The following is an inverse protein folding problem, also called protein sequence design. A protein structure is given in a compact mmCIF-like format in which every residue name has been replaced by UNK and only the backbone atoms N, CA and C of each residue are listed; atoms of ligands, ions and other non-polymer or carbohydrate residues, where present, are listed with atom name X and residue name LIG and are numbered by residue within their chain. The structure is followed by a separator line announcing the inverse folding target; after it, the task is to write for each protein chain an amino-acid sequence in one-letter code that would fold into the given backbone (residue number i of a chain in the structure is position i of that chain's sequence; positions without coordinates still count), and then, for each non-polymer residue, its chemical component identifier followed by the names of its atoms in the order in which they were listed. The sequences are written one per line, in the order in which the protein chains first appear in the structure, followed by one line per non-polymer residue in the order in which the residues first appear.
data_IF_419594445225
#
_entry.id   IF_419594445225
#
_cell.length_a   1.000
_cell.length_b   1.000
_cell.length_c   1.000
_cell.angle_alpha   90.00
_cell.angle_beta   90.00
_cell.angle_gamma   90.00
#
_symmetry.space_group_name_H-M   'P 1'
#
loop_
_entity.id
_entity.type
_entity.pdbx_description
1 polymer ?
#
# COMPACT_ATOMS: atom_id res chain seq x y z
N UNK A 1 -28.33 -12.39 -11.54
CA UNK A 1 -27.94 -11.49 -10.58
C UNK A 1 -28.93 -10.29 -10.64
N UNK A 2 -29.04 -9.49 -9.79
CA UNK A 2 -29.71 -8.30 -9.50
C UNK A 2 -28.56 -7.16 -9.43
N UNK A 3 -28.70 -6.35 -10.08
CA UNK A 3 -27.36 -5.06 -10.15
C UNK A 3 -27.00 -5.06 -8.83
N UNK A 4 -25.91 -4.82 -7.97
CA UNK A 4 -25.53 -4.25 -7.36
C UNK A 4 -23.77 -4.11 -7.06
N UNK A 5 -23.65 -2.95 -5.90
CA UNK A 5 -22.14 -2.54 -6.01
C UNK A 5 -21.56 -3.28 -4.90
N UNK A 6 -20.32 -3.39 -5.26
CA UNK A 6 -19.67 -4.06 -4.54
C UNK A 6 -18.09 -3.45 -4.25
N UNK A 7 -17.37 -3.59 -3.08
CA UNK A 7 -16.04 -3.35 -3.36
C UNK A 7 -15.32 -4.37 -1.77
N UNK A 8 -14.30 -4.05 -2.07
CA UNK A 8 -12.97 -5.22 -1.41
C UNK A 8 -12.21 -3.84 -0.58
N UNK A 9 -12.01 -4.41 0.77
CA UNK A 9 -11.06 -3.70 1.57
C UNK A 9 -9.82 -4.82 1.76
N UNK A 10 -9.12 -4.62 1.40
CA UNK A 10 -7.64 -5.63 1.65
C UNK A 10 -6.45 -5.02 2.38
N UNK A 11 -5.88 -5.37 4.05
CA UNK A 11 -4.86 -4.88 4.29
C UNK A 11 -3.60 -5.93 4.19
N UNK A 12 -2.40 -5.34 4.01
CA UNK A 12 -1.33 -5.97 3.31
C UNK A 12 -0.06 -6.29 4.79
N UNK A 13 -0.48 -7.35 5.26
CA UNK A 13 1.40 -7.70 5.92
C UNK A 13 2.13 -7.34 5.47
N UNK A 14 3.03 -6.36 5.88
CA UNK A 14 3.81 -6.15 5.34
C UNK A 14 5.33 -6.62 6.77
N UNK A 15 6.54 -6.73 6.32
CA UNK A 15 7.62 -7.18 7.09
C UNK A 15 9.05 -6.50 5.84
N UNK A 16 9.58 -5.69 7.27
CA UNK A 16 11.27 -5.77 6.71
C UNK A 16 12.21 -6.32 7.24
N UNK A 17 12.85 -7.26 6.60
CA UNK A 17 13.83 -7.95 6.79
C UNK A 17 15.83 -7.23 6.43
N UNK A 18 15.90 -6.84 8.07
CA UNK A 18 17.37 -6.42 7.47
C UNK A 18 18.73 -6.78 7.03
N UNK A 19 19.54 -7.01 6.48
CA UNK A 19 20.51 -7.62 6.18
C UNK A 19 21.76 -7.20 7.07
N UNK A 20 21.07 -6.26 8.00
CA UNK A 20 22.45 -6.26 9.13
C UNK A 20 22.11 -6.05 10.59
N UNK A 21 23.01 -5.28 11.14
CA UNK A 21 21.99 -5.12 12.98
C UNK A 21 21.31 -3.87 12.71
N UNK A 22 20.60 -2.94 11.53
CA UNK A 22 19.80 -2.06 12.22
C UNK A 22 18.77 -2.53 11.67
N UNK A 23 17.84 -2.85 12.24
CA UNK A 23 16.14 -3.24 12.20
C UNK A 23 15.16 -1.52 12.18
N UNK A 24 14.36 -1.21 11.27
CA UNK A 24 13.47 -0.32 11.82
C UNK A 24 11.93 -0.60 12.53
N UNK A 25 11.83 -0.16 13.03
CA UNK A 25 10.53 -0.32 13.44
C UNK A 25 9.12 0.05 12.17
N UNK A 26 8.51 -0.81 12.33
CA UNK A 26 7.24 -1.36 11.46
C UNK A 26 6.85 0.26 11.07
N UNK A 27 6.21 0.81 11.68
CA UNK A 27 6.02 2.32 11.07
C UNK A 27 6.92 3.31 10.40
N UNK A 28 7.90 3.22 10.64
CA UNK A 28 9.05 3.78 10.12
C UNK A 28 8.92 3.33 8.62
N UNK A 29 8.69 2.48 8.41
CA UNK A 29 8.75 0.79 6.94
C UNK A 29 7.55 1.46 6.65
N UNK A 30 6.54 1.28 7.07
CA UNK A 30 5.29 1.82 6.24
C UNK A 30 5.35 3.27 5.67
N UNK A 31 5.99 4.50 6.69
CA UNK A 31 5.87 5.93 6.00
C UNK A 31 7.20 5.71 4.71
N UNK A 32 8.24 4.76 4.53
CA UNK A 32 8.73 4.92 3.25
C UNK A 32 8.07 3.97 2.12
N UNK A 33 6.81 3.63 2.55
CA UNK A 33 5.93 2.53 1.42
C UNK A 33 5.06 4.05 0.87
N UNK A 34 5.13 4.53 1.86
CA UNK A 34 3.64 5.77 1.46
C UNK A 34 4.04 7.04 1.22
N UNK A 35 5.14 7.72 1.16
CA UNK A 35 6.53 8.48 0.75
C UNK A 35 6.15 9.51 -0.87
N UNK A 36 5.38 8.17 -1.23
CA UNK A 36 5.57 8.91 -3.17
C UNK A 36 3.76 9.15 -3.19
N UNK A 37 3.17 8.54 -2.39
CA UNK A 37 1.59 8.87 -2.39
C UNK A 37 1.55 10.07 -1.46
N UNK A 38 2.16 10.49 -0.47
CA UNK A 38 1.79 11.61 0.22
C UNK A 38 2.56 13.35 -0.23
N UNK A 39 1.25 13.44 -0.83
CA UNK A 39 1.44 15.05 -1.74
C UNK A 39 1.17 15.93 -0.64
N UNK A 40 0.77 16.05 0.70
CA UNK A 40 0.57 16.53 1.66
C UNK A 40 0.98 16.27 3.34
N UNK A 41 1.83 16.49 4.23
CA UNK A 41 1.98 16.36 5.22
C UNK A 41 0.43 16.33 6.04
N UNK A 42 0.54 15.02 6.76
CA UNK A 42 -0.67 14.40 7.47
C UNK A 42 -1.61 13.56 7.52
N UNK A 43 -1.62 12.95 6.44
CA UNK A 43 -2.91 11.82 6.33
C UNK A 43 -2.48 10.94 5.42
N UNK A 44 -2.05 9.63 6.08
CA UNK A 44 -1.10 8.13 4.92
C UNK A 44 -3.08 7.68 4.54
N UNK A 45 -3.34 8.46 3.90
CA UNK A 45 -4.89 8.32 3.42
C UNK A 45 -5.07 9.20 2.28
N UNK A 46 -5.23 8.42 0.40
CA UNK A 46 -5.83 9.21 -0.62
C UNK A 46 -6.37 8.25 -1.26
N UNK A 47 -7.16 9.29 -2.21
CA UNK A 47 -7.76 8.40 -3.26
C UNK A 47 -7.33 8.63 -4.50
N UNK A 48 -6.85 7.27 -5.16
CA UNK A 48 -5.99 7.51 -5.96
C UNK A 48 -6.97 7.59 -7.52
N UNK A 49 -6.56 7.74 -8.75
CA UNK A 49 -6.83 8.40 -10.22
C UNK A 49 -7.71 7.10 -10.37
N UNK A 50 -7.47 5.99 -9.91
CA UNK A 50 -8.55 4.58 -10.72
C UNK A 50 -9.85 4.65 -9.39
N UNK A 51 -9.74 5.63 -8.59
CA UNK A 51 -10.85 5.84 -7.72
C UNK A 51 -11.09 5.04 -6.12
N UNK A 52 -9.81 4.27 -6.39
CA UNK A 52 -9.96 3.17 -5.19
C UNK A 52 -9.46 4.30 -3.79
N UNK A 53 -9.06 3.89 -2.55
CA UNK A 53 -8.67 4.16 -1.53
C UNK A 53 -7.27 3.75 -1.02
N UNK A 54 -6.37 4.08 -0.42
CA UNK A 54 -5.01 3.64 -0.11
C UNK A 54 -4.90 4.63 0.84
N UNK A 55 -4.72 3.56 2.19
CA UNK A 55 -4.03 4.30 3.53
C UNK A 55 -3.73 3.31 4.43
N UNK A 56 -3.17 3.83 5.45
CA UNK A 56 -2.48 3.35 6.35
C UNK A 56 -3.39 3.38 7.57
N UNK A 57 -3.92 1.90 8.08
CA UNK A 57 -4.75 1.40 8.93
C UNK A 57 -4.46 1.65 10.39
N UNK A 58 -5.50 1.83 11.45
CA UNK A 58 -4.72 1.59 12.96
C UNK A 58 -3.73 0.76 13.20
N UNK A 59 -3.49 -0.67 12.64
CA UNK A 59 -2.61 -1.93 12.97
C UNK A 59 -1.24 -1.64 12.10
N UNK A 60 -0.96 -0.53 11.37
CA UNK A 60 -0.05 -0.13 10.50
C UNK A 60 0.39 -0.97 9.09
N UNK A 61 -0.76 -1.19 9.04
CA UNK A 61 -0.96 -1.97 7.55
C UNK A 61 -0.89 -1.05 6.54
N UNK A 62 -0.64 -1.00 5.44
CA UNK A 62 -1.13 -0.63 4.21
C UNK A 62 -2.36 -1.40 3.93
N UNK A 63 -3.20 -0.86 3.35
CA UNK A 63 -4.44 -1.05 3.16
C UNK A 63 -5.25 -0.55 1.84
N UNK A 64 -5.94 -1.17 0.54
CA UNK A 64 -6.43 -0.98 -0.45
C UNK A 64 -7.46 -1.40 -0.74
N UNK A 65 -8.64 -0.13 -0.69
CA UNK A 65 -9.88 -0.13 -0.46
C UNK A 65 -10.15 -0.10 -2.11
N UNK A 66 -11.17 -1.13 -3.12
CA UNK A 66 -11.34 -1.00 -4.23
C UNK A 66 -12.15 0.15 -4.62
N UNK A 67 -12.46 0.36 -5.55
CA UNK A 67 -13.62 1.46 -6.26
C UNK A 67 -14.98 0.72 -6.65
N UNK A 68 -16.05 1.33 -6.37
CA UNK A 68 -17.40 0.32 -6.54
C UNK A 68 -17.26 0.38 -7.84
N UNK A 69 -17.85 -1.21 -8.02
CA UNK A 69 -17.76 -2.33 -9.19
C UNK A 69 -19.38 -2.25 -9.17
N UNK A 70 -19.30 -2.72 -10.10
CA UNK A 70 -20.88 -3.19 -10.41
C UNK A 70 -21.46 -4.55 -10.93
N UNK A 71 -19.73 -5.22 -11.19
CA UNK A 71 -19.77 -6.68 -11.69
C UNK A 71 -18.67 -7.16 -10.74
N UNK A 72 -18.33 -8.74 -10.45
CA UNK A 72 -17.32 -9.40 -9.90
C UNK A 72 -15.91 -9.49 -10.75
N UNK A 73 -15.95 -9.39 -12.26
CA UNK A 73 -14.84 -9.37 -12.52
C UNK A 73 -14.33 -8.06 -12.69
N UNK A 74 -14.60 -7.00 -12.90
CA UNK A 74 -14.30 -5.75 -12.40
C UNK A 74 -13.90 -5.33 -10.96
N UNK A 75 -14.26 -6.05 -9.97
CA UNK A 75 -13.99 -6.55 -8.80
C UNK A 75 -12.84 -6.68 -8.53
N UNK A 76 -12.52 -7.76 -8.76
CA UNK A 76 -11.27 -8.18 -9.08
C UNK A 76 -9.57 -7.98 -9.92
N UNK A 77 -10.51 -7.19 -10.86
CA UNK A 77 -9.70 -6.19 -11.44
C UNK A 77 -8.77 -5.51 -11.16
N UNK A 78 -9.55 -4.76 -10.03
CA UNK A 78 -9.06 -3.92 -9.05
C UNK A 78 -8.49 -4.19 -7.48
N UNK A 79 -8.77 -5.07 -7.30
CA UNK A 79 -7.94 -6.24 -6.59
C UNK A 79 -7.08 -6.48 -6.93
N UNK A 80 -6.70 -6.91 -8.20
CA UNK A 80 -5.27 -6.94 -8.94
C UNK A 80 -4.39 -5.85 -8.90
N UNK A 81 -5.51 -4.29 -9.37
CA UNK A 81 -4.63 -3.27 -9.36
C UNK A 81 -3.58 -2.97 -8.11
N UNK A 82 -4.83 -3.07 -6.97
CA UNK A 82 -4.06 -2.94 -5.46
C UNK A 82 -2.91 -3.37 -5.07
N UNK A 83 -2.30 -4.90 -6.01
CA UNK A 83 -1.12 -5.62 -5.47
C UNK A 83 -0.21 -5.04 -6.60
N UNK A 84 -0.28 -5.04 -7.36
CA UNK A 84 0.73 -3.72 -8.60
C UNK A 84 0.91 -2.61 -8.07
N UNK A 85 0.14 -2.10 -7.95
CA UNK A 85 -0.05 -0.63 -6.72
C UNK A 85 1.03 -0.57 -5.48
N UNK A 86 1.02 -1.53 -4.81
CA UNK A 86 1.81 -1.94 -3.71
C UNK A 86 2.68 -2.29 -4.02
N UNK A 87 3.67 -2.90 -4.79
CA UNK A 87 4.60 -3.95 -4.93
C UNK A 87 5.23 -2.69 -5.76
N UNK A 88 4.83 -1.56 -6.43
CA UNK A 88 5.48 -0.20 -6.88
C UNK A 88 6.21 0.35 -5.93
N UNK A 89 5.25 0.73 -5.09
CA UNK A 89 5.82 1.41 -3.72
C UNK A 89 6.51 0.68 -2.80
N UNK A 90 6.64 -0.81 -2.53
CA UNK A 90 7.39 -1.40 -2.18
C UNK A 90 9.32 -1.46 -2.83
N UNK A 91 9.14 -1.38 -4.21
CA UNK A 91 10.21 -0.95 -5.25
C UNK A 91 10.86 0.26 -4.59
N UNK A 92 9.98 1.20 -4.53
CA UNK A 92 10.32 2.70 -4.68
C UNK A 92 10.47 2.70 -2.96
N UNK A 93 10.16 2.10 -1.86
CA UNK A 93 10.24 2.07 -0.89
C UNK A 93 12.00 1.59 -0.59
N UNK A 94 12.25 0.07 -1.09
CA UNK A 94 13.91 0.09 -1.35
C UNK A 94 14.75 0.41 -1.43
N UNK A 95 14.19 1.25 -2.81
CA UNK A 95 15.58 2.20 -3.34
C UNK A 95 15.88 3.17 -1.90
N UNK A 96 14.30 3.55 -1.57
CA UNK A 96 15.15 4.77 -0.60
C UNK A 96 15.48 4.51 0.61
N UNK A 97 15.23 3.44 0.99
CA UNK A 97 16.17 2.94 2.22
C UNK A 97 17.41 2.19 1.81
N UNK A 98 17.65 1.95 0.45
CA UNK A 98 18.62 1.46 -0.08
C UNK A 98 19.88 3.01 -0.06
N UNK A 99 19.31 4.16 -0.49
CA UNK A 99 20.16 5.35 -0.35
C UNK A 99 20.29 6.12 0.50
N UNK A 100 19.53 5.62 1.63
CA UNK A 100 19.97 5.84 3.17
C UNK A 100 21.02 5.24 3.74
N UNK A 101 21.67 3.96 3.34
CA UNK A 101 22.40 3.13 3.58
C UNK A 101 21.98 2.21 4.27
N UNK A 102 20.30 1.91 4.10
CA UNK A 102 19.86 0.85 5.51
C UNK A 102 19.48 -0.40 4.23
N UNK A 103 20.64 -1.68 4.55
CA UNK A 103 20.20 -2.93 3.92
C UNK A 103 19.06 -3.49 4.21
N UNK A 104 17.88 -4.10 3.63
CA UNK A 104 17.19 -4.71 4.01
C UNK A 104 16.43 -4.98 2.81
N UNK A 105 15.24 -5.84 2.60
CA UNK A 105 13.97 -6.13 2.14
C UNK A 105 12.96 -5.76 2.51
N UNK A 106 11.69 -5.41 1.94
CA UNK A 106 10.44 -5.18 2.62
C UNK A 106 9.53 -6.32 1.66
#
# INVERSE_FOLDING_TARGET
MEKRIYGLEIEYGIIFTSHGRKTLPVEKIVRYLFEQLVTTEGFLNVFLENGARFYQDTGYHPEYATPECTNPLDLLRYEKAGDRILENLRKHAEYKLWREGISGSL
#
